data_IF_737011286734
#
_entry.id   IF_737011286734
#
_cell.length_a   1.000
_cell.length_b   1.000
_cell.length_c   1.000
_cell.angle_alpha   90.00
_cell.angle_beta   90.00
_cell.angle_gamma   90.00
#
_symmetry.space_group_name_H-M   'P 1'
#
loop_
_entity.id
_entity.type
_entity.pdbx_description
1 polymer ?
#
# COMPACT_ATOMS: atom_id res chain seq x y z
N UNK A 1 16.15 44.66 -47.86
CA UNK A 1 14.85 45.13 -47.11
C UNK A 1 14.51 43.66 -46.30
N UNK A 2 15.22 43.82 -45.33
CA UNK A 2 15.16 44.44 -44.14
C UNK A 2 14.28 44.34 -43.13
N UNK A 3 14.60 43.47 -41.93
CA UNK A 3 14.96 44.03 -40.67
C UNK A 3 14.97 42.76 -40.40
N UNK A 4 15.91 42.39 -38.99
CA UNK A 4 16.18 41.77 -38.57
C UNK A 4 16.31 43.15 -37.14
N UNK A 5 16.74 42.60 -35.60
CA UNK A 5 15.94 42.39 -34.09
C UNK A 5 16.27 42.88 -33.26
N UNK A 6 15.02 42.56 -32.53
CA UNK A 6 15.34 42.97 -30.71
C UNK A 6 15.22 42.00 -30.08
N UNK A 7 15.41 41.21 -29.01
CA UNK A 7 16.31 41.41 -28.13
C UNK A 7 14.91 42.00 -27.03
N UNK A 8 14.79 41.27 -25.60
CA UNK A 8 15.23 41.22 -24.36
C UNK A 8 14.44 41.09 -23.23
N UNK A 9 15.62 40.31 -22.39
CA UNK A 9 15.64 40.15 -21.08
C UNK A 9 14.53 40.20 -20.35
N UNK A 10 14.42 39.39 -19.20
CA UNK A 10 13.89 39.04 -17.68
C UNK A 10 13.14 37.93 -17.41
N UNK A 11 13.47 37.33 -16.21
CA UNK A 11 14.79 37.82 -15.25
C UNK A 11 14.42 36.51 -14.21
N UNK A 12 16.31 36.39 -13.93
CA UNK A 12 16.49 35.11 -12.71
C UNK A 12 16.09 35.85 -11.64
N UNK A 13 14.90 35.14 -10.96
CA UNK A 13 14.66 35.72 -9.81
C UNK A 13 15.70 34.88 -8.70
N UNK A 14 16.04 36.37 -7.58
CA UNK A 14 17.10 35.48 -6.50
C UNK A 14 16.77 34.79 -5.61
N UNK A 15 17.42 33.54 -5.33
CA UNK A 15 17.29 32.50 -4.37
C UNK A 15 17.46 32.74 -2.55
N UNK A 16 16.82 33.41 -1.84
CA UNK A 16 16.50 33.87 -0.97
C UNK A 16 16.97 32.89 -0.47
N UNK A 17 18.67 33.10 0.86
CA UNK A 17 18.60 32.60 2.06
C UNK A 17 17.85 31.68 3.20
N UNK A 18 17.81 31.04 3.37
CA UNK A 18 17.51 30.36 4.50
C UNK A 18 17.74 30.99 5.87
N UNK A 19 16.55 31.87 6.35
CA UNK A 19 16.67 32.55 7.32
C UNK A 19 16.26 31.45 8.77
N UNK A 20 18.03 31.56 9.07
CA UNK A 20 17.92 31.29 10.68
C UNK A 20 16.99 31.71 11.94
N UNK A 21 16.04 30.79 12.16
CA UNK A 21 14.90 31.25 13.38
C UNK A 21 15.71 31.21 14.63
N UNK A 22 16.42 31.92 15.19
CA UNK A 22 16.81 31.46 16.43
C UNK A 22 15.87 32.18 17.46
N UNK A 23 14.47 31.71 17.64
CA UNK A 23 14.10 31.35 19.02
C UNK A 23 13.78 30.78 19.93
N UNK A 24 14.65 30.81 20.92
CA UNK A 24 14.74 31.49 22.35
C UNK A 24 13.54 30.51 23.60
N UNK A 25 14.51 30.03 24.08
CA UNK A 25 14.30 29.74 25.34
C UNK A 25 13.43 29.62 26.06
N UNK A 26 12.24 28.48 26.73
CA UNK A 26 11.41 28.68 27.43
C UNK A 26 11.61 27.12 28.73
N UNK A 27 12.72 27.23 29.06
CA UNK A 27 12.87 26.47 30.15
C UNK A 27 12.33 27.12 30.91
N UNK A 28 10.95 25.87 31.57
CA UNK A 28 10.50 26.05 32.55
C UNK A 28 10.89 24.98 33.74
N UNK A 29 11.15 25.79 34.53
CA UNK A 29 11.43 24.98 36.02
C UNK A 29 10.38 23.59 36.34
N UNK A 30 11.43 22.33 36.58
CA UNK A 30 10.20 21.25 37.16
C UNK A 30 10.20 21.25 38.19
N UNK A 31 8.46 21.76 38.17
CA UNK A 31 7.64 22.00 39.29
C UNK A 31 7.87 20.06 40.10
N UNK A 32 8.21 19.55 41.33
CA UNK A 32 8.48 18.67 41.49
C UNK A 32 7.26 18.16 42.34
N UNK A 33 6.26 17.57 41.58
CA UNK A 33 5.22 16.67 41.86
C UNK A 33 5.27 15.99 43.24
N UNK A 34 4.93 16.51 44.82
CA UNK A 34 4.81 15.77 45.70
C UNK A 34 3.74 14.80 45.32
N UNK A 35 4.55 13.47 45.31
CA UNK A 35 3.66 12.38 45.35
C UNK A 35 2.73 11.96 46.42
N UNK A 36 1.31 12.40 46.37
CA UNK A 36 0.58 12.04 47.77
C UNK A 36 0.29 10.41 47.83
N UNK A 37 0.61 10.31 49.14
CA UNK A 37 0.87 8.80 49.36
C UNK A 37 -0.95 8.39 49.26
N UNK A 38 -0.61 7.41 48.49
CA UNK A 38 -2.36 6.51 48.59
C UNK A 38 -2.23 6.00 49.86
N UNK A 39 -3.77 5.88 50.26
CA UNK A 39 -4.22 5.40 51.19
C UNK A 39 -4.20 3.63 51.00
N UNK A 40 -4.49 3.39 51.71
CA UNK A 40 -4.37 1.65 51.95
C UNK A 40 -5.57 1.59 52.17
N UNK A 41 -6.20 0.53 51.17
CA UNK A 41 -7.60 0.15 51.25
C UNK A 41 -7.46 -0.93 52.22
N UNK A 42 -8.05 -0.74 52.91
CA UNK A 42 -8.61 -1.97 54.24
C UNK A 42 -9.60 -2.55 54.08
N UNK A 43 -9.44 -4.13 53.97
CA UNK A 43 -10.84 -4.77 53.82
C UNK A 43 -11.83 -4.57 54.62
N UNK A 44 -12.21 -3.85 55.71
CA UNK A 44 -12.80 -3.30 56.40
C UNK A 44 -14.33 -2.65 55.82
N UNK A 45 -15.47 -2.85 56.20
CA UNK A 45 -16.38 -2.70 55.26
C UNK A 45 -16.80 -0.56 56.14
N UNK A 46 -17.18 -0.18 55.01
CA UNK A 46 -17.24 1.56 55.27
C UNK A 46 -18.09 1.63 55.92
N UNK A 47 -17.99 1.94 57.39
CA UNK A 47 -19.20 3.07 58.11
C UNK A 47 -19.11 3.78 57.60
N UNK A 48 -20.75 4.39 57.35
CA UNK A 48 -21.38 5.67 56.80
C UNK A 48 -21.84 6.63 58.28
N UNK A 49 -21.34 7.87 58.25
CA UNK A 49 -21.40 8.59 59.39
C UNK A 49 -22.78 8.62 60.05
N UNK A 50 -23.16 8.53 61.23
CA UNK A 50 -24.93 8.22 61.44
C UNK A 50 -25.51 9.16 61.61
N UNK A 51 -24.82 10.91 61.07
CA UNK A 51 -25.37 12.11 60.40
C UNK A 51 -26.17 12.06 59.19
N UNK A 52 -25.51 11.30 58.31
CA UNK A 52 -26.10 11.20 56.94
C UNK A 52 -27.45 10.33 56.39
N UNK A 53 -28.48 10.66 56.08
CA UNK A 53 -29.30 10.14 55.23
C UNK A 53 -28.57 9.24 54.26
N UNK A 54 -28.85 7.96 54.17
CA UNK A 54 -28.50 7.32 52.38
C UNK A 54 -29.67 7.84 51.40
N UNK A 55 -29.35 8.48 50.98
CA UNK A 55 -30.28 8.42 49.69
C UNK A 55 -29.80 7.81 48.35
N UNK A 56 -30.94 6.46 47.91
CA UNK A 56 -30.30 6.21 46.98
C UNK A 56 -29.89 6.43 45.54
N UNK A 57 -30.71 7.43 45.40
CA UNK A 57 -30.50 8.42 44.40
C UNK A 57 -29.95 9.70 44.43
N UNK A 58 -28.97 9.80 45.41
CA UNK A 58 -27.29 10.34 44.92
C UNK A 58 -26.67 9.87 44.58
N UNK A 59 -26.50 9.94 43.41
CA UNK A 59 -25.51 9.76 42.27
C UNK A 59 -24.25 9.20 42.69
N UNK A 60 -24.07 7.61 41.67
CA UNK A 60 -23.27 6.83 41.91
C UNK A 60 -21.90 7.57 41.50
N UNK A 61 -20.96 7.67 42.63
CA UNK A 61 -19.84 8.20 42.46
C UNK A 61 -18.67 7.55 41.12
N UNK A 62 -19.71 7.22 40.69
CA UNK A 62 -18.60 6.78 39.22
C UNK A 62 -18.60 7.81 37.87
N UNK A 63 -18.98 9.12 38.63
CA UNK A 63 -18.99 10.40 37.46
C UNK A 63 -17.67 11.28 38.49
N UNK A 64 -16.80 10.90 38.25
CA UNK A 64 -15.89 11.37 39.08
C UNK A 64 -15.43 13.25 38.20
N UNK A 65 -15.91 13.89 39.19
CA UNK A 65 -16.05 15.82 39.33
C UNK A 65 -17.25 16.06 38.85
N UNK A 66 -17.42 17.78 39.60
CA UNK A 66 -18.59 18.27 38.79
C UNK A 66 -17.58 19.08 37.97
N UNK A 67 -18.21 18.95 36.24
CA UNK A 67 -17.30 19.87 35.41
C UNK A 67 -16.56 19.43 34.49
N UNK A 68 -16.27 18.02 34.57
CA UNK A 68 -16.12 16.87 33.80
C UNK A 68 -16.68 15.59 33.68
N UNK A 69 -18.13 15.66 33.99
CA UNK A 69 -18.70 14.59 33.24
C UNK A 69 -18.74 14.02 32.09
N UNK A 70 -18.39 12.75 31.92
CA UNK A 70 -18.60 11.83 30.63
C UNK A 70 -19.98 11.69 30.73
N UNK A 71 -20.79 12.70 30.13
CA UNK A 71 -22.33 12.29 29.93
C UNK A 71 -21.52 11.14 28.97
N UNK A 72 -22.76 9.95 28.78
CA UNK A 72 -22.56 9.26 28.08
C UNK A 72 -22.63 9.74 26.64
N UNK A 73 -21.40 9.70 25.85
CA UNK A 73 -21.66 10.64 24.40
C UNK A 73 -22.95 9.50 23.86
N UNK A 74 -23.86 10.14 23.46
CA UNK A 74 -24.96 9.21 22.65
C UNK A 74 -24.50 9.14 21.42
N UNK A 75 -23.23 8.05 21.41
CA UNK A 75 -22.84 7.43 20.41
C UNK A 75 -23.60 6.83 19.42
N UNK A 76 -23.59 6.98 18.25
CA UNK A 76 -24.48 5.94 17.63
C UNK A 76 -23.71 4.36 17.88
N UNK A 77 -24.79 3.65 18.07
CA UNK A 77 -24.25 2.31 18.71
C UNK A 77 -23.60 1.53 17.46
N UNK A 78 -23.71 1.80 16.24
CA UNK A 78 -22.71 1.13 14.98
C UNK A 78 -21.35 1.78 15.66
N UNK A 79 -20.86 2.71 16.23
CA UNK A 79 -19.71 3.01 16.68
C UNK A 79 -19.43 2.87 18.07
N UNK A 80 -20.00 2.41 18.98
CA UNK A 80 -19.93 1.53 20.67
C UNK A 80 -19.01 0.89 20.35
N UNK A 81 -18.10 1.05 21.24
CA UNK A 81 -16.67 -0.09 21.54
C UNK A 81 -17.23 -1.53 21.52
N UNK A 82 -19.05 -1.50 21.96
CA UNK A 82 -19.29 -3.24 22.32
C UNK A 82 -19.62 -3.51 20.57
N UNK A 83 -19.39 -2.57 19.78
CA UNK A 83 -20.06 -3.63 18.53
C UNK A 83 -19.04 -3.84 17.86
N UNK A 84 -17.47 -4.23 18.62
CA UNK A 84 -16.34 -4.66 18.32
C UNK A 84 -15.59 -4.39 16.76
N UNK A 85 -14.72 -5.28 17.01
CA UNK A 85 -13.39 -5.23 15.99
C UNK A 85 -13.87 -5.31 14.33
N UNK A 86 -13.68 -4.26 13.34
CA UNK A 86 -14.28 -4.89 12.04
C UNK A 86 -12.89 -6.23 11.54
N UNK A 87 -13.89 -7.38 11.40
CA UNK A 87 -13.66 -8.99 11.27
C UNK A 87 -13.48 -8.28 9.75
N UNK A 88 -12.21 -7.85 8.89
CA UNK A 88 -11.80 -8.31 7.88
C UNK A 88 -12.36 -9.29 6.73
N UNK A 89 -12.05 -10.65 6.93
CA UNK A 89 -12.02 -11.93 6.56
C UNK A 89 -13.40 -12.16 6.33
N UNK A 90 -14.30 -11.94 7.54
CA UNK A 90 -15.63 -12.09 7.48
C UNK A 90 -16.42 -11.22 6.48
N UNK A 91 -15.87 -9.63 6.90
CA UNK A 91 -16.43 -8.47 5.73
C UNK A 91 -15.74 -9.21 3.94
N UNK A 92 -15.00 -9.47 3.88
CA UNK A 92 -14.46 -9.94 2.58
C UNK A 92 -15.20 -11.30 1.83
N UNK A 93 -15.60 -12.35 2.69
CA UNK A 93 -16.57 -13.34 2.29
C UNK A 93 -18.23 -12.95 1.88
N UNK A 94 -18.71 -11.64 2.79
CA UNK A 94 -20.14 -11.25 3.05
C UNK A 94 -20.10 -10.60 1.46
N UNK A 95 -19.06 -10.05 1.01
CA UNK A 95 -18.75 -8.71 -0.13
C UNK A 95 -18.06 -9.79 -1.17
N UNK A 96 -18.14 -10.98 -1.26
CA UNK A 96 -17.23 -11.77 -2.52
C UNK A 96 -17.80 -11.70 -3.59
N UNK A 97 -19.17 -11.58 -3.67
CA UNK A 97 -19.89 -11.41 -5.22
C UNK A 97 -19.61 -10.15 -5.97
N UNK A 98 -19.08 -9.03 -5.14
CA UNK A 98 -18.58 -8.28 -5.59
C UNK A 98 -17.00 -8.41 -6.86
N UNK A 99 -16.00 -9.59 -6.24
CA UNK A 99 -15.08 -9.58 -7.00
C UNK A 99 -15.32 -10.20 -7.98
N UNK A 100 -16.65 -11.21 -8.07
CA UNK A 100 -17.09 -12.11 -8.83
C UNK A 100 -17.78 -11.21 -10.46
N UNK A 101 -18.60 -10.35 -9.86
CA UNK A 101 -19.38 -9.01 -10.74
C UNK A 101 -17.87 -8.50 -11.42
N UNK A 102 -16.75 -8.13 -11.14
CA UNK A 102 -15.62 -7.35 -11.52
C UNK A 102 -15.00 -8.67 -12.38
N UNK A 103 -15.01 -9.79 -12.18
CA UNK A 103 -14.59 -10.83 -12.95
C UNK A 103 -15.18 -10.78 -14.55
N UNK A 104 -16.50 -10.80 -14.13
CA UNK A 104 -17.51 -11.01 -15.08
C UNK A 104 -17.25 -9.61 -16.33
N UNK A 105 -17.23 -8.36 -15.40
CA UNK A 105 -17.28 -7.07 -16.11
C UNK A 105 -16.13 -7.53 -16.97
N UNK A 106 -14.60 -7.72 -16.57
CA UNK A 106 -13.36 -7.69 -17.26
C UNK A 106 -13.39 -8.91 -17.81
N UNK A 107 -14.46 -10.06 -17.92
CA UNK A 107 -14.26 -11.13 -19.04
C UNK A 107 -15.31 -10.34 -20.22
N UNK A 108 -16.61 -9.40 -20.02
CA UNK A 108 -17.26 -9.10 -21.14
C UNK A 108 -16.52 -8.30 -21.91
N UNK A 109 -15.44 -7.12 -21.52
CA UNK A 109 -14.68 -5.97 -21.65
C UNK A 109 -13.89 -6.56 -22.81
N UNK A 110 -13.05 -7.72 -22.28
CA UNK A 110 -12.26 -8.66 -23.28
C UNK A 110 -12.80 -9.24 -24.14
N UNK A 111 -13.89 -9.46 -23.97
CA UNK A 111 -14.80 -10.38 -25.19
C UNK A 111 -14.80 -9.15 -26.11
N UNK A 112 -15.26 -8.56 -25.76
CA UNK A 112 -15.88 -7.50 -26.60
C UNK A 112 -14.36 -6.57 -27.80
N UNK A 113 -13.47 -6.65 -26.86
CA UNK A 113 -12.44 -6.19 -27.52
C UNK A 113 -11.58 -7.21 -28.71
N UNK A 114 -12.13 -8.47 -28.27
CA UNK A 114 -11.44 -9.50 -29.04
C UNK A 114 -12.75 -9.39 -30.03
N UNK A 115 -13.87 -9.36 -30.02
CA UNK A 115 -14.17 -9.69 -31.16
C UNK A 115 -14.29 -8.19 -32.06
N UNK A 116 -14.29 -6.96 -31.70
CA UNK A 116 -13.92 -5.88 -32.28
C UNK A 116 -12.59 -6.16 -33.37
N UNK A 117 -11.50 -6.67 -32.38
CA UNK A 117 -10.50 -7.14 -33.04
C UNK A 117 -10.51 -7.80 -34.38
N UNK A 118 -11.14 -8.64 -34.44
CA UNK A 118 -11.71 -10.23 -35.28
C UNK A 118 -12.37 -9.35 -36.22
N UNK A 119 -13.56 -8.68 -35.79
CA UNK A 119 -14.46 -8.32 -37.26
C UNK A 119 -14.56 -6.68 -37.86
N UNK A 120 -13.71 -5.87 -36.99
CA UNK A 120 -13.58 -4.39 -37.34
C UNK A 120 -14.82 -3.65 -36.26
N UNK A 121 -14.84 -2.31 -35.83
CA UNK A 121 -16.04 -1.60 -35.09
C UNK A 121 -16.97 -1.44 -36.09
N UNK A 122 -17.20 -1.67 -37.08
CA UNK A 122 -18.17 -1.44 -37.79
C UNK A 122 -19.18 -2.49 -38.37
N UNK A 123 -18.48 -3.90 -38.11
CA UNK A 123 -18.98 -4.89 -38.07
C UNK A 123 -20.10 -5.04 -37.12
N UNK A 124 -21.72 -5.27 -37.54
CA UNK A 124 -22.72 -6.09 -36.11
C UNK A 124 -22.83 -6.60 -35.36
N UNK A 125 -21.35 -7.48 -35.56
CA UNK A 125 -20.75 -8.87 -34.71
C UNK A 125 -20.00 -7.28 -33.79
N UNK A 126 -19.06 -6.49 -33.81
CA UNK A 126 -18.60 -5.66 -33.11
C UNK A 126 -19.19 -4.70 -32.62
N UNK A 127 -20.40 -4.18 -33.50
CA UNK A 127 -21.52 -2.87 -32.17
C UNK A 127 -22.29 -3.64 -31.01
N UNK A 128 -23.10 -5.09 -31.74
CA UNK A 128 -23.11 -5.49 -30.85
C UNK A 128 -22.38 -6.45 -29.58
N UNK A 129 -21.16 -6.31 -29.67
CA UNK A 129 -20.52 -6.68 -28.56
C UNK A 129 -20.01 -5.35 -28.15
N UNK A 130 -20.31 -4.40 -28.26
CA UNK A 130 -19.93 -2.67 -27.74
C UNK A 130 -21.62 -2.62 -26.73
N UNK A 131 -22.69 -3.44 -27.47
CA UNK A 131 -24.08 -2.66 -26.84
C UNK A 131 -23.86 -3.92 -25.65
N UNK A 132 -23.24 -5.24 -25.50
CA UNK A 132 -23.34 -5.62 -24.80
C UNK A 132 -22.59 -4.87 -23.17
N UNK A 133 -21.71 -3.76 -23.41
CA UNK A 133 -20.89 -3.03 -22.25
C UNK A 133 -21.38 -2.11 -22.06
N UNK A 134 -22.06 -1.86 -22.88
CA UNK A 134 -22.86 -0.36 -22.75
C UNK A 134 -23.44 -0.10 -21.12
N UNK A 135 -23.61 -0.95 -20.64
CA UNK A 135 -23.99 -0.88 -19.10
C UNK A 135 -23.08 -0.03 -17.94
N UNK A 136 -21.54 -0.09 -18.60
CA UNK A 136 -20.62 -0.03 -17.90
C UNK A 136 -20.16 1.09 -17.94
N UNK A 137 -20.87 2.05 -18.83
CA UNK A 137 -20.74 3.39 -19.36
C UNK A 137 -19.50 3.16 -20.29
N UNK A 138 -19.31 2.43 -21.10
CA UNK A 138 -18.17 2.28 -22.24
C UNK A 138 -18.76 2.56 -23.22
N UNK A 139 -18.80 3.44 -24.29
CA UNK A 139 -19.02 3.83 -25.54
C UNK A 139 -18.27 3.25 -26.61
N UNK A 140 -16.96 3.56 -26.34
CA UNK A 140 -15.90 3.09 -27.25
C UNK A 140 -14.84 2.39 -27.34
N UNK A 141 -13.80 1.55 -28.48
CA UNK A 141 -13.22 0.49 -28.17
C UNK A 141 -12.03 1.29 -27.36
N UNK A 142 -11.40 2.38 -27.85
CA UNK A 142 -10.36 2.48 -26.82
C UNK A 142 -10.64 2.67 -25.50
N UNK A 143 -12.07 3.38 -25.09
CA UNK A 143 -11.81 3.10 -23.74
C UNK A 143 -12.68 2.13 -23.06
N UNK A 144 -12.92 0.90 -23.86
CA UNK A 144 -13.02 -0.53 -23.48
C UNK A 144 -11.79 -0.80 -22.87
N UNK A 145 -10.26 -0.59 -23.81
CA UNK A 145 -9.13 -0.59 -23.74
C UNK A 145 -8.86 -0.41 -22.23
N UNK A 146 -8.82 1.24 -22.12
CA UNK A 146 -8.48 2.01 -20.74
C UNK A 146 -8.85 1.50 -19.53
N UNK A 147 -10.67 1.01 -20.01
CA UNK A 147 -11.76 0.31 -18.38
C UNK A 147 -10.55 -1.07 -18.12
N UNK A 148 -10.31 -1.77 -19.33
CA UNK A 148 -9.20 -3.09 -18.90
C UNK A 148 -8.21 -2.90 -18.33
N UNK A 149 -7.31 -1.60 -18.81
CA UNK A 149 -5.94 -1.17 -18.22
C UNK A 149 -6.43 -0.66 -16.66
N UNK A 150 -7.21 -0.01 -16.51
CA UNK A 150 -7.53 0.58 -15.00
C UNK A 150 -7.77 -1.01 -14.33
N UNK A 151 -8.68 -1.61 -14.70
CA UNK A 151 -9.03 -2.69 -13.90
C UNK A 151 -7.77 -3.95 -13.96
N UNK A 152 -6.79 -4.03 -14.89
CA UNK A 152 -5.32 -5.02 -14.47
C UNK A 152 -4.44 -4.03 -13.13
N UNK A 153 -4.69 -2.43 -13.30
CA UNK A 153 -3.59 -1.91 -12.60
C UNK A 153 -4.04 -1.80 -11.11
N UNK A 154 -5.81 -1.96 -10.73
CA UNK A 154 -6.20 -2.34 -9.56
C UNK A 154 -6.10 -3.64 -9.13
N UNK A 155 -6.65 -4.38 -9.69
CA UNK A 155 -6.34 -5.72 -9.06
C UNK A 155 -5.25 -6.11 -8.90
N UNK A 156 -3.74 -5.80 -9.58
CA UNK A 156 -2.58 -6.10 -8.98
C UNK A 156 -2.21 -5.48 -7.57
N UNK A 157 -2.61 -4.11 -7.74
CA UNK A 157 -2.95 -3.39 -6.26
C UNK A 157 -3.38 -4.06 -5.26
N UNK A 158 -4.58 -4.61 -5.48
CA UNK A 158 -5.21 -5.46 -4.49
C UNK A 158 -4.51 -6.48 -4.19
N UNK A 159 -4.23 -7.55 -5.06
CA UNK A 159 -3.08 -8.47 -4.75
C UNK A 159 -2.15 -8.35 -4.16
N UNK A 160 -1.40 -7.21 -4.21
CA UNK A 160 -0.09 -7.06 -3.52
C UNK A 160 -0.44 -6.56 -2.14
N UNK A 161 -1.47 -5.84 -1.95
CA UNK A 161 -2.28 -5.43 -0.55
C UNK A 161 -2.61 -7.25 0.31
N UNK A 162 -2.78 -7.77 -0.63
CA UNK A 162 -3.65 -8.66 0.45
C UNK A 162 -2.68 -9.94 0.24
N UNK A 163 -1.41 -9.96 0.08
CA UNK A 163 -0.08 -10.76 -0.02
C UNK A 163 0.79 -9.89 1.00
N UNK A 164 0.25 -8.94 0.75
CA UNK A 164 1.49 -7.91 2.03
C UNK A 164 1.16 -8.33 3.65
N UNK A 165 -0.23 -8.55 3.30
CA UNK A 165 -1.67 -9.01 4.71
C UNK A 165 -1.21 -10.16 5.27
N UNK A 166 -1.31 -11.21 4.17
CA UNK A 166 -0.90 -12.84 4.55
C UNK A 166 0.52 -12.72 5.24
N UNK A 167 1.48 -11.99 4.52
CA UNK A 167 3.07 -12.52 4.82
C UNK A 167 3.22 -11.50 6.56
N UNK A 168 2.10 -10.46 6.56
CA UNK A 168 2.19 -10.24 7.83
C UNK A 168 1.74 -10.85 8.78
N UNK A 169 0.58 -11.66 8.63
CA UNK A 169 -0.20 -13.19 9.55
C UNK A 169 1.12 -13.98 10.02
N UNK A 170 1.31 -14.48 8.62
CA UNK A 170 2.55 -15.33 8.52
C UNK A 170 3.98 -15.60 10.11
N UNK A 171 4.38 -14.07 9.37
CA UNK A 171 5.57 -14.06 10.54
C UNK A 171 5.21 -13.45 11.74
N UNK A 172 4.06 -12.79 12.25
CA UNK A 172 3.42 -12.86 13.17
C UNK A 172 2.99 -14.26 14.21
N UNK A 173 2.13 -15.11 13.31
CA UNK A 173 2.34 -16.57 13.99
C UNK A 173 3.52 -17.40 13.84
N UNK A 174 4.44 -16.94 12.98
CA UNK A 174 5.85 -17.80 13.40
C UNK A 174 6.63 -17.15 14.61
N UNK A 175 6.15 -15.95 14.89
CA UNK A 175 6.93 -15.54 16.28
C UNK A 175 6.14 -15.92 17.31
N UNK A 176 5.11 -15.98 17.31
CA UNK A 176 4.15 -16.31 18.37
C UNK A 176 4.78 -17.73 18.76
N UNK A 177 4.87 -18.37 17.57
CA UNK A 177 5.19 -20.25 18.07
C UNK A 177 6.29 -20.29 18.24
N UNK A 178 7.51 -19.25 17.73
CA UNK A 178 9.04 -19.56 18.15
C UNK A 178 8.61 -18.92 20.28
N UNK A 179 7.73 -17.44 20.42
CA UNK A 179 7.92 -17.66 21.92
C UNK A 179 7.25 -18.25 22.66
N UNK A 180 6.45 -19.79 22.21
CA UNK A 180 5.87 -20.49 22.75
C UNK A 180 6.89 -21.66 23.10
N UNK A 181 7.85 -21.54 22.02
CA UNK A 181 8.92 -22.69 22.33
C UNK A 181 9.91 -22.20 23.13
N UNK A 182 10.58 -21.04 23.35
CA UNK A 182 11.56 -20.47 23.50
C UNK A 182 11.64 -19.50 24.60
N UNK A 183 10.25 -18.97 25.06
CA UNK A 183 10.27 -17.90 25.86
C UNK A 183 10.86 -17.03 26.19
N UNK A 184 11.11 -16.29 24.83
CA UNK A 184 11.91 -15.30 24.19
C UNK A 184 10.80 -13.77 24.31
N UNK A 185 11.36 -13.30 24.34
CA UNK A 185 10.38 -11.85 24.25
C UNK A 185 9.81 -11.50 22.72
N UNK A 186 8.62 -11.37 22.32
CA UNK A 186 8.49 -11.16 21.27
C UNK A 186 8.48 -10.37 20.09
N UNK A 187 9.43 -10.45 19.20
CA UNK A 187 10.02 -9.33 17.85
C UNK A 187 8.53 -9.48 16.92
N UNK A 188 8.41 -7.82 16.37
CA UNK A 188 7.70 -8.12 15.39
C UNK A 188 8.27 -7.26 14.71
N UNK A 189 8.31 -8.04 13.22
CA UNK A 189 8.67 -7.02 12.22
C UNK A 189 7.61 -5.31 11.65
N UNK A 190 8.81 -4.38 11.85
CA UNK A 190 7.55 -3.43 11.20
C UNK A 190 7.57 -3.11 9.63
N UNK A 191 6.44 -2.58 9.25
CA UNK A 191 5.79 -2.70 7.69
C UNK A 191 7.00 -2.23 6.82
N UNK A 192 7.91 -1.65 6.91
CA UNK A 192 9.02 -1.46 6.19
C UNK A 192 9.76 -2.23 6.05
N UNK A 193 10.05 -3.16 7.03
CA UNK A 193 10.79 -4.92 6.89
C UNK A 193 9.92 -5.85 6.31
N UNK A 194 8.48 -5.99 6.55
CA UNK A 194 7.73 -6.96 5.57
C UNK A 194 7.87 -6.40 4.51
N UNK A 195 7.83 -5.28 4.06
CA UNK A 195 7.62 -4.80 2.50
C UNK A 195 8.95 -4.98 1.86
N UNK A 196 10.18 -5.33 2.53
CA UNK A 196 11.71 -5.31 1.84
C UNK A 196 11.42 -7.19 1.52
N UNK A 197 11.22 -7.97 2.93
CA UNK A 197 11.06 -9.50 2.58
C UNK A 197 9.82 -9.39 1.48
N UNK A 198 8.69 -8.55 1.27
CA UNK A 198 8.03 -9.25 0.33
C UNK A 198 8.51 -8.80 -1.44
N UNK A 199 9.13 -7.67 -1.33
CA UNK A 199 9.92 -7.60 -2.60
C UNK A 199 11.20 -8.46 -2.69
N UNK A 200 11.40 -8.90 -2.08
CA UNK A 200 12.64 -10.23 -1.95
C UNK A 200 12.26 -11.40 -2.57
N UNK A 201 11.17 -11.89 -1.46
CA UNK A 201 10.22 -12.77 -2.42
C UNK A 201 9.79 -12.73 -3.81
N UNK A 202 9.52 -11.81 -4.00
CA UNK A 202 8.90 -11.39 -5.15
C UNK A 202 10.10 -11.25 -6.56
N UNK A 203 11.02 -10.85 -6.37
CA UNK A 203 12.62 -10.95 -6.53
C UNK A 203 12.80 -12.51 -7.02
N UNK A 204 12.43 -13.28 -6.08
CA UNK A 204 13.50 -14.50 -6.02
C UNK A 204 12.57 -15.53 -6.96
N UNK A 205 10.86 -15.26 -7.01
CA UNK A 205 10.04 -15.63 -7.74
C UNK A 205 10.66 -15.50 -8.82
N UNK A 206 10.63 -13.85 -9.80
CA UNK A 206 10.61 -13.52 -10.57
C UNK A 206 12.26 -14.64 -11.54
N UNK A 207 13.14 -14.69 -10.44
CA UNK A 207 14.49 -15.05 -10.66
C UNK A 207 14.56 -16.59 -11.05
N UNK A 208 13.66 -17.00 -10.08
CA UNK A 208 13.44 -18.56 -10.26
C UNK A 208 12.73 -19.01 -11.57
N UNK A 209 11.65 -18.39 -12.04
CA UNK A 209 11.13 -18.62 -13.53
C UNK A 209 11.69 -17.59 -14.27
N UNK A 210 12.63 -17.18 -14.19
CA UNK A 210 13.18 -16.60 -15.49
C UNK A 210 14.14 -17.78 -15.34
N UNK A 211 15.00 -18.52 -14.10
CA UNK A 211 16.10 -19.77 -14.32
C UNK A 211 15.20 -20.85 -15.08
N UNK A 212 13.68 -20.97 -15.06
CA UNK A 212 13.03 -21.93 -15.50
C UNK A 212 12.62 -22.03 -16.71
N UNK A 213 12.67 -21.09 -17.11
CA UNK A 213 12.39 -20.08 -18.71
C UNK A 213 13.94 -20.52 -19.42
N UNK A 214 14.68 -19.94 -19.19
CA UNK A 214 16.34 -20.18 -19.38
C UNK A 214 16.87 -21.69 -19.54
N UNK A 215 16.23 -22.92 -18.80
CA UNK A 215 16.33 -23.83 -18.39
C UNK A 215 15.53 -24.78 -19.51
N UNK A 216 14.47 -24.10 -20.35
CA UNK A 216 13.69 -24.48 -21.38
C UNK A 216 14.14 -24.63 -22.57
N UNK A 217 15.56 -25.26 -22.69
CA UNK A 217 16.00 -25.09 -24.16
C UNK A 217 15.47 -26.22 -24.71
N UNK A 218 15.09 -26.01 -26.41
CA UNK A 218 14.65 -27.01 -27.35
C UNK A 218 14.97 -26.07 -28.74
N UNK A 219 14.52 -26.34 -29.89
CA UNK A 219 15.15 -26.01 -31.01
C UNK A 219 15.58 -24.35 -31.62
N UNK A 220 14.47 -23.74 -30.47
CA UNK A 220 14.90 -22.14 -30.64
C UNK A 220 15.87 -21.53 -29.58
N UNK A 221 16.62 -22.37 -28.97
CA UNK A 221 17.93 -21.85 -28.57
C UNK A 221 18.86 -21.84 -29.65
N UNK A 222 19.20 -22.42 -30.71
CA UNK A 222 20.12 -22.13 -32.26
C UNK A 222 19.76 -20.94 -32.53
N UNK A 223 18.36 -20.91 -32.89
CA UNK A 223 17.44 -19.49 -33.61
C UNK A 223 18.13 -18.36 -33.02
N UNK A 224 18.28 -17.97 -31.85
CA UNK A 224 18.20 -17.38 -30.65
C UNK A 224 19.49 -17.07 -30.31
N UNK A 225 20.66 -17.94 -30.97
CA UNK A 225 22.28 -17.91 -30.72
C UNK A 225 22.74 -17.11 -31.88
N UNK A 226 22.09 -18.20 -33.20
CA UNK A 226 22.24 -17.04 -34.25
C UNK A 226 22.10 -15.55 -34.67
N UNK A 227 21.13 -15.25 -34.05
CA UNK A 227 20.06 -14.02 -34.42
C UNK A 227 21.18 -12.95 -33.51
N UNK A 228 21.56 -13.51 -32.25
CA UNK A 228 22.05 -12.48 -31.27
C UNK A 228 23.75 -12.80 -31.53
N UNK A 229 24.27 -13.85 -32.32
CA UNK A 229 25.45 -13.54 -33.33
C UNK A 229 25.73 -12.55 -34.66
N UNK A 230 24.48 -12.37 -34.99
CA UNK A 230 24.38 -11.81 -36.42
C UNK A 230 24.31 -10.36 -35.81
N UNK A 231 23.46 -9.96 -35.02
CA UNK A 231 23.36 -8.36 -33.93
C UNK A 231 24.32 -7.82 -33.85
N UNK A 232 25.30 -8.70 -33.24
CA UNK A 232 27.01 -8.51 -33.05
C UNK A 232 27.69 -8.39 -33.96
N UNK A 233 27.61 -9.00 -35.32
CA UNK A 233 28.21 -8.22 -36.45
C UNK A 233 27.90 -7.18 -36.90
N UNK A 234 26.48 -6.64 -36.78
CA UNK A 234 25.97 -5.66 -37.00
C UNK A 234 26.16 -4.44 -36.37
N UNK A 235 26.77 -4.42 -35.33
CA UNK A 235 27.02 -3.60 -34.28
C UNK A 235 28.56 -2.96 -34.77
N UNK A 236 28.70 -2.32 -34.80
CA UNK A 236 29.88 -1.18 -35.42
C UNK A 236 30.75 -1.56 -33.98
N UNK A 237 32.04 -2.33 -34.15
CA UNK A 237 32.68 -2.44 -32.88
C UNK A 237 33.01 -1.10 -32.73
N UNK A 238 33.31 -0.61 -31.52
CA UNK A 238 34.02 0.39 -31.49
C UNK A 238 35.22 0.59 -30.83
N UNK A 239 35.67 1.27 -31.85
CA UNK A 239 37.22 1.30 -31.99
C UNK A 239 37.70 1.80 -30.66
N UNK A 240 38.53 1.52 -29.48
CA UNK A 240 38.99 1.29 -28.76
C UNK A 240 40.00 2.66 -28.48
N UNK A 241 39.33 4.37 -28.91
CA UNK A 241 40.20 5.62 -29.30
C UNK A 241 41.14 5.43 -28.48
N UNK A 242 41.31 4.64 -26.84
CA UNK A 242 42.47 5.76 -25.99
C UNK A 242 43.12 4.62 -25.56
N UNK A 243 43.44 3.05 -26.37
CA UNK A 243 44.17 2.16 -25.69
C UNK A 243 45.62 2.75 -26.38
N UNK A 244 46.76 3.61 -25.54
CA UNK A 244 47.90 3.73 -25.62
C UNK A 244 48.62 2.41 -25.92
N UNK A 245 49.50 1.98 -26.87
CA UNK A 245 50.09 0.46 -26.87
C UNK A 245 51.18 0.52 -25.92
N UNK A 246 50.63 -0.75 -24.89
CA UNK A 246 52.21 -0.61 -23.37
C UNK A 246 53.19 -1.32 -24.41
N UNK A 247 54.10 -0.61 -24.92
CA UNK A 247 55.15 -1.27 -25.32
C UNK A 247 56.09 -2.15 -24.14
N UNK A 248 55.89 -3.54 -24.23
CA UNK A 248 56.82 -3.94 -23.27
C UNK A 248 58.24 -3.78 -23.13
N UNK A 249 58.68 -3.33 -21.62
CA UNK A 249 60.11 -2.91 -21.16
C UNK A 249 60.57 -4.41 -21.42
N UNK A 250 61.61 -4.34 -22.21
CA UNK A 250 62.55 -5.41 -22.12
C UNK A 250 64.11 -4.73 -21.45
#
# INVERSE_FOLDING_TARGET
MDVSPEHSFNDKQPKHPPSENNNNLNKWPNKKKTKKKKKKRSNTPVELPNNVSFNPYRSNKFSKKPGKGNKMLVRDPRFSEHSGKLNLDMFRRSYSFLEEMRKEEVKEITRAIKINKKFGTESLKGIESMKKISHLNISNLDEAKRALDRYKSENAHLQKKEELRKLKKSLVQEEKNKISLTGKKPYYFSDKKVKKIYKEMNKKKIEESLKSTEINYGPNKAIHKKLESQSRRLLPKERKLNMIPKFRDV
#
